data_IF_067376514714
#
_entry.id   IF_067376514714
#
_cell.length_a   1.000
_cell.length_b   1.000
_cell.length_c   1.000
_cell.angle_alpha   90.00
_cell.angle_beta   90.00
_cell.angle_gamma   90.00
#
_symmetry.space_group_name_H-M   'P 1'
#
loop_
_entity.id
_entity.type
_entity.pdbx_description
1 polymer ?
#
# COMPACT_ATOMS: atom_id res chain seq x y z
N UNK A 1 14.32 62.43 27.13
CA UNK A 1 14.61 60.82 26.35
C UNK A 1 14.05 59.49 27.15
N UNK A 2 12.56 59.04 26.91
CA UNK A 2 11.85 58.09 27.35
C UNK A 2 13.05 56.86 26.58
N UNK A 3 13.81 56.24 27.15
CA UNK A 3 14.02 54.55 26.37
C UNK A 3 12.59 53.56 27.02
N UNK A 4 11.76 53.32 25.60
CA UNK A 4 11.36 52.35 25.29
C UNK A 4 12.01 51.15 25.51
N UNK A 5 11.40 50.26 26.85
CA UNK A 5 12.11 48.88 26.75
C UNK A 5 12.06 47.78 25.41
N UNK A 6 13.21 47.70 25.33
CA UNK A 6 12.72 46.74 23.79
C UNK A 6 12.73 45.30 24.56
N UNK A 7 11.97 44.90 23.51
CA UNK A 7 11.35 43.37 23.63
C UNK A 7 12.21 42.40 24.23
N UNK A 8 12.68 41.67 25.42
CA UNK A 8 13.12 41.03 25.43
C UNK A 8 13.11 39.57 25.16
N UNK A 9 13.01 38.89 23.93
CA UNK A 9 12.97 37.85 23.69
C UNK A 9 13.54 36.82 23.85
N UNK A 10 12.68 36.30 24.60
CA UNK A 10 13.35 34.86 25.76
C UNK A 10 13.65 33.88 24.43
N UNK A 11 14.20 33.10 24.33
CA UNK A 11 15.00 31.96 23.84
C UNK A 11 13.69 30.69 24.53
N UNK A 12 13.22 30.63 25.38
CA UNK A 12 12.65 29.58 25.80
C UNK A 12 11.03 29.90 25.40
N UNK A 13 10.79 30.94 25.41
CA UNK A 13 9.17 31.12 24.60
C UNK A 13 9.36 30.55 23.54
N UNK A 14 10.09 30.80 22.69
CA UNK A 14 10.57 30.50 21.62
C UNK A 14 10.29 28.95 20.94
N UNK A 15 11.27 28.59 22.01
CA UNK A 15 11.10 26.59 22.10
C UNK A 15 9.75 26.58 22.30
N UNK A 16 8.88 26.65 23.46
CA UNK A 16 7.00 26.29 23.28
C UNK A 16 6.66 26.57 21.94
N UNK A 17 6.88 27.83 21.40
CA UNK A 17 6.13 28.25 20.18
C UNK A 17 6.90 27.19 19.16
N UNK A 18 7.91 26.33 19.28
CA UNK A 18 8.34 25.43 18.15
C UNK A 18 7.78 24.31 18.70
N UNK A 19 7.96 23.91 19.57
CA UNK A 19 7.22 22.59 20.43
C UNK A 19 5.61 22.81 19.80
N UNK A 20 4.95 23.58 20.07
CA UNK A 20 3.39 23.76 19.64
C UNK A 20 3.30 23.88 18.42
N UNK A 21 3.58 24.55 17.41
CA UNK A 21 4.15 24.16 15.87
C UNK A 21 4.29 22.81 15.49
N UNK A 22 5.30 22.34 16.07
CA UNK A 22 5.69 20.96 15.76
C UNK A 22 4.54 19.87 16.20
N UNK A 23 3.77 19.64 17.43
CA UNK A 23 2.21 19.53 17.58
C UNK A 23 1.38 19.75 16.68
N UNK A 24 0.87 20.54 16.33
CA UNK A 24 0.11 21.44 15.11
C UNK A 24 -0.04 20.70 13.89
N UNK A 25 1.22 20.78 13.17
CA UNK A 25 1.94 19.56 11.96
C UNK A 25 1.78 18.43 12.48
N UNK A 26 1.98 17.69 13.30
CA UNK A 26 1.69 16.22 13.89
C UNK A 26 -0.11 16.12 13.59
N UNK A 27 -0.85 16.82 14.67
CA UNK A 27 -2.38 16.98 13.82
C UNK A 27 -2.69 16.69 12.43
N UNK A 28 -1.94 17.80 11.71
CA UNK A 28 -2.32 17.95 9.75
C UNK A 28 -1.81 16.50 9.40
N UNK A 29 -0.69 16.20 9.98
CA UNK A 29 -0.38 15.14 9.46
C UNK A 29 -1.49 13.78 9.45
N UNK A 30 -2.06 14.16 10.99
CA UNK A 30 -3.33 12.46 11.20
C UNK A 30 -4.60 13.46 10.49
N UNK A 31 -4.97 13.85 10.16
CA UNK A 31 -6.35 14.27 9.16
C UNK A 31 -5.87 13.69 7.75
N UNK A 32 -4.34 14.07 7.28
CA UNK A 32 -4.05 13.75 6.04
C UNK A 32 -4.03 11.93 5.89
N UNK A 33 -3.55 10.99 7.33
CA UNK A 33 -3.37 10.11 7.26
C UNK A 33 -4.50 9.05 7.52
N UNK A 34 -5.97 10.03 7.98
CA UNK A 34 -7.12 9.76 8.12
C UNK A 34 -8.26 9.73 6.75
N UNK A 35 -7.80 10.92 5.69
CA UNK A 35 -8.21 11.02 4.56
C UNK A 35 -7.79 9.78 3.74
N UNK A 36 -6.14 9.30 3.90
CA UNK A 36 -5.59 8.44 2.96
C UNK A 36 -5.91 7.32 3.38
N UNK A 37 -6.57 6.56 4.52
CA UNK A 37 -7.61 5.74 5.21
C UNK A 37 -8.19 5.04 4.81
N UNK A 38 -8.92 6.44 4.59
CA UNK A 38 -10.72 6.60 4.15
C UNK A 38 -10.70 6.31 2.63
N UNK A 39 -9.69 6.60 1.64
CA UNK A 39 -9.66 6.78 0.37
C UNK A 39 -9.31 5.24 -0.16
N UNK A 40 -8.35 4.47 0.62
CA UNK A 40 -7.85 3.26 0.43
C UNK A 40 -9.15 2.66 0.89
N UNK A 41 -9.88 2.70 1.94
CA UNK A 41 -11.15 1.57 2.16
C UNK A 41 -12.50 1.98 1.04
N UNK A 42 -12.25 3.09 0.30
CA UNK A 42 -13.29 3.65 -0.51
C UNK A 42 -12.85 2.29 -1.56
N UNK A 43 -11.29 2.76 -2.44
CA UNK A 43 -10.53 1.84 -3.39
C UNK A 43 -10.94 0.77 -3.34
N UNK A 44 -10.75 -0.19 -1.90
CA UNK A 44 -11.07 -1.67 -1.80
C UNK A 44 -12.44 -2.12 -2.23
N UNK A 45 -13.44 -0.99 -1.46
CA UNK A 45 -15.04 -1.27 -1.86
C UNK A 45 -14.94 -1.80 -3.54
N UNK A 46 -14.65 -0.31 -4.06
CA UNK A 46 -14.68 -0.40 -5.41
C UNK A 46 -13.99 -1.30 -6.19
N UNK A 47 -12.73 -1.86 -5.95
CA UNK A 47 -12.34 -2.64 -6.29
C UNK A 47 -12.67 -4.18 -6.62
N UNK A 48 -13.32 -4.71 -5.53
CA UNK A 48 -13.77 -5.69 -4.79
C UNK A 48 -15.32 -5.76 -5.91
N UNK A 49 -16.09 -4.71 -5.94
CA UNK A 49 -16.93 -4.85 -6.28
C UNK A 49 -16.65 -5.05 -8.43
N UNK A 50 -15.60 -4.53 -8.65
CA UNK A 50 -15.26 -4.44 -10.32
C UNK A 50 -14.33 -6.01 -10.54
N UNK A 51 -14.22 -6.21 -9.15
CA UNK A 51 -13.45 -8.03 -9.57
C UNK A 51 -14.55 -9.05 -9.67
N UNK A 52 -16.00 -9.05 -8.98
CA UNK A 52 -16.87 -9.47 -8.98
C UNK A 52 -17.81 -9.58 -10.58
N UNK A 53 -17.60 -7.91 -10.80
CA UNK A 53 -18.24 -7.85 -12.52
C UNK A 53 -17.64 -8.18 -13.46
N UNK A 54 -16.33 -8.28 -13.21
CA UNK A 54 -14.85 -9.05 -14.29
C UNK A 54 -15.64 -10.29 -14.16
N UNK A 55 -15.94 -11.12 -13.36
CA UNK A 55 -15.53 -12.69 -13.15
C UNK A 55 -17.24 -12.48 -13.91
N UNK A 56 -18.50 -12.20 -13.44
CA UNK A 56 -19.24 -12.37 -14.17
C UNK A 56 -19.46 -12.20 -15.40
N UNK A 57 -19.11 -10.77 -15.64
CA UNK A 57 -18.74 -10.69 -17.47
C UNK A 57 -18.13 -11.66 -18.04
N UNK A 58 -17.23 -12.61 -17.40
CA UNK A 58 -16.53 -13.36 -18.40
C UNK A 58 -17.64 -14.86 -18.52
N UNK A 59 -18.40 -15.01 -17.72
CA UNK A 59 -19.09 -16.14 -16.95
C UNK A 59 -20.57 -15.91 -18.44
N UNK A 60 -20.61 -14.34 -18.32
CA UNK A 60 -21.83 -14.30 -19.73
C UNK A 60 -21.62 -14.15 -20.86
N UNK A 61 -20.51 -13.64 -21.16
CA UNK A 61 -19.87 -14.08 -22.46
C UNK A 61 -19.31 -15.75 -22.95
N UNK A 62 -18.75 -16.09 -22.06
CA UNK A 62 -18.62 -17.44 -22.09
C UNK A 62 -19.42 -18.41 -22.10
N UNK A 63 -20.85 -18.06 -21.33
CA UNK A 63 -22.05 -18.76 -21.87
C UNK A 63 -22.95 -18.32 -22.90
N UNK A 64 -22.51 -17.40 -23.52
CA UNK A 64 -23.11 -17.16 -25.11
C UNK A 64 -23.97 -16.40 -24.34
N UNK A 65 -24.20 -15.39 -23.19
CA UNK A 65 -25.11 -14.62 -22.79
C UNK A 65 -26.72 -15.50 -22.14
N UNK A 66 -26.50 -16.57 -22.01
CA UNK A 66 -27.66 -17.18 -21.44
C UNK A 66 -27.24 -17.83 -19.99
N UNK A 67 -26.70 -17.56 -18.96
CA UNK A 67 -26.18 -17.44 -17.70
C UNK A 67 -25.31 -15.51 -17.07
N UNK A 68 -26.12 -15.99 -15.80
CA UNK A 68 -25.08 -14.48 -15.03
C UNK A 68 -25.66 -13.29 -15.67
N UNK A 69 -26.96 -13.15 -16.04
CA UNK A 69 -27.83 -11.88 -16.65
C UNK A 69 -27.98 -10.97 -15.15
N UNK A 70 -28.92 -11.59 -14.62
CA UNK A 70 -29.11 -10.82 -13.18
C UNK A 70 -28.24 -10.18 -12.13
N UNK A 71 -27.18 -11.67 -12.13
CA UNK A 71 -26.26 -11.55 -11.18
C UNK A 71 -24.98 -10.24 -11.59
N UNK A 72 -24.75 -10.08 -13.50
CA UNK A 72 -24.21 -9.09 -13.88
C UNK A 72 -24.89 -7.63 -13.78
N UNK A 73 -25.97 -7.78 -13.63
CA UNK A 73 -27.05 -6.34 -13.82
C UNK A 73 -27.03 -5.50 -12.02
N UNK A 74 -26.64 -6.88 -11.21
CA UNK A 74 -26.49 -6.48 -9.40
C UNK A 74 -25.49 -5.68 -9.46
N UNK A 75 -24.27 -6.28 -10.19
CA UNK A 75 -23.08 -6.04 -10.00
C UNK A 75 -22.52 -4.80 -10.81
N UNK A 76 -23.18 -4.36 -11.95
CA UNK A 76 -22.93 -3.37 -12.39
C UNK A 76 -23.51 -1.98 -11.72
N UNK A 77 -24.69 -2.49 -11.09
CA UNK A 77 -25.46 -1.29 -10.14
C UNK A 77 -24.70 -1.08 -8.87
N UNK A 78 -24.08 -2.47 -8.21
CA UNK A 78 -22.89 -2.22 -7.05
C UNK A 78 -21.49 -1.29 -7.28
N UNK A 79 -21.44 -2.12 -8.40
CA UNK A 79 -19.80 -0.92 -8.89
C UNK A 79 -20.28 -0.21 -9.20
N UNK A 80 -21.52 0.76 -9.36
CA UNK A 80 -22.07 1.95 -10.17
C UNK A 80 -21.80 2.94 -8.88
N UNK A 81 -22.58 2.28 -7.58
CA UNK A 81 -22.74 2.98 -6.66
C UNK A 81 -21.40 2.77 -5.95
N UNK A 82 -20.56 2.23 -5.77
CA UNK A 82 -19.20 2.48 -5.58
C UNK A 82 -18.16 3.33 -6.08
N UNK A 83 -18.27 3.32 -7.40
CA UNK A 83 -17.54 4.50 -7.95
C UNK A 83 -18.07 5.91 -7.81
N UNK A 84 -19.31 5.88 -7.93
CA UNK A 84 -20.08 7.05 -7.18
C UNK A 84 -19.70 7.73 -5.86
N UNK A 85 -19.32 6.74 -4.81
CA UNK A 85 -19.01 7.42 -3.69
C UNK A 85 -17.50 7.58 -3.42
N UNK A 86 -16.47 6.75 -4.38
CA UNK A 86 -15.70 7.10 -4.48
C UNK A 86 -15.12 8.49 -5.44
N UNK A 87 -15.88 8.65 -5.85
CA UNK A 87 -15.95 9.95 -7.27
C UNK A 87 -16.20 11.22 -5.98
N UNK A 88 -17.50 11.30 -5.45
CA UNK A 88 -17.95 11.99 -4.22
C UNK A 88 -17.31 12.64 -3.36
N UNK A 89 -15.89 11.29 -2.62
CA UNK A 89 -15.00 11.81 -1.73
C UNK A 89 -13.71 12.62 -2.29
N UNK A 90 -13.69 12.71 -3.60
CA UNK A 90 -12.87 13.14 -3.96
C UNK A 90 -13.42 15.12 -4.81
N UNK A 91 -14.60 15.20 -4.25
CA UNK A 91 -14.83 16.40 -4.93
C UNK A 91 -14.72 17.91 -4.18
N UNK A 92 -14.01 17.13 -2.54
CA UNK A 92 -13.81 18.20 -1.76
C UNK A 92 -12.23 18.54 -1.75
N UNK A 93 -11.60 17.79 -2.64
CA UNK A 93 -10.00 17.48 -2.58
C UNK A 93 -9.56 18.59 -3.29
N UNK A 94 -10.62 19.30 -4.64
CA UNK A 94 -10.08 19.83 -5.71
C UNK A 94 -10.33 21.48 -5.02
N UNK A 95 -10.87 21.98 -3.94
CA UNK A 95 -11.03 22.92 -3.52
C UNK A 95 -9.76 23.78 -3.38
N UNK A 96 -9.55 25.36 -3.72
CA UNK A 96 -8.61 26.50 -3.81
C UNK A 96 -8.29 26.49 -2.30
N UNK A 97 -6.75 25.84 -1.93
CA UNK A 97 -6.52 25.50 -0.45
C UNK A 97 -6.78 24.27 0.07
N UNK A 98 -7.71 23.37 -0.07
CA UNK A 98 -7.42 22.39 0.19
C UNK A 98 -6.48 20.85 -0.37
N UNK A 99 -5.73 21.50 -2.08
CA UNK A 99 -5.09 20.79 -2.20
C UNK A 99 -3.27 21.35 -1.71
N UNK A 100 -3.22 21.90 -0.56
CA UNK A 100 -1.92 22.72 -0.32
C UNK A 100 -0.95 20.91 0.26
N UNK A 101 -1.54 20.09 -0.22
CA UNK A 101 -1.24 18.79 0.94
C UNK A 101 -1.21 17.70 0.04
N UNK A 102 -1.81 17.79 -1.02
CA UNK A 102 -2.10 16.81 -1.58
C UNK A 102 -0.78 16.13 -2.96
N UNK A 103 -0.19 15.17 -2.80
CA UNK A 103 1.31 15.18 -3.48
C UNK A 103 0.67 15.35 -4.99
N UNK A 104 1.23 15.16 -6.05
CA UNK A 104 1.07 15.78 -7.59
C UNK A 104 1.20 14.34 -8.49
N UNK A 105 1.78 13.53 -7.83
CA UNK A 105 1.58 12.13 -7.76
C UNK A 105 0.79 11.40 -7.75
N UNK A 106 -0.20 11.76 -6.79
CA UNK A 106 -1.56 10.96 -5.89
C UNK A 106 -2.65 11.36 -7.08
N UNK A 107 -2.94 13.21 -7.18
CA UNK A 107 -3.62 13.36 -7.72
C UNK A 107 -3.48 12.73 -9.62
N UNK A 108 -2.08 12.80 -10.02
CA UNK A 108 -1.93 12.15 -11.11
C UNK A 108 -2.50 10.67 -11.34
N UNK A 109 -2.26 9.67 -10.27
CA UNK A 109 -2.82 8.36 -10.16
C UNK A 109 -3.53 8.22 -10.17
N UNK A 110 -5.12 8.90 -9.41
CA UNK A 110 -6.36 9.16 -9.39
C UNK A 110 -7.42 9.97 -10.86
N UNK A 111 -6.51 10.60 -11.45
CA UNK A 111 -6.87 11.10 -12.34
C UNK A 111 -7.01 9.74 -13.64
N UNK A 112 -5.67 9.21 -13.52
CA UNK A 112 -5.56 7.76 -14.33
C UNK A 112 -6.85 7.02 -14.32
N UNK A 113 -7.09 6.95 -12.57
CA UNK A 113 -8.22 6.20 -12.25
C UNK A 113 -9.62 6.45 -12.50
N UNK A 114 -9.65 7.60 -12.63
CA UNK A 114 -10.91 8.63 -13.21
C UNK A 114 -11.24 8.39 -14.36
N UNK A 115 -10.19 8.48 -15.41
CA UNK A 115 -9.70 8.20 -16.71
C UNK A 115 -10.72 6.55 -17.48
N UNK A 116 -10.22 5.63 -16.47
CA UNK A 116 -10.32 4.18 -16.49
C UNK A 116 -11.90 4.01 -16.19
N UNK A 117 -12.30 4.52 -14.73
CA UNK A 117 -13.88 4.54 -15.05
C UNK A 117 -14.95 4.73 -15.76
N UNK A 118 -14.47 6.70 -16.49
CA UNK A 118 -15.40 6.79 -17.17
C UNK A 118 -15.62 5.64 -18.43
N UNK A 119 -14.25 4.75 -19.09
CA UNK A 119 -14.53 4.17 -19.96
C UNK A 119 -15.16 3.21 -19.51
N UNK A 120 -15.85 2.80 -18.48
CA UNK A 120 -16.41 1.44 -18.08
C UNK A 120 -17.72 1.01 -18.57
N UNK A 121 -18.32 2.85 -18.60
CA UNK A 121 -19.81 1.93 -19.85
C UNK A 121 -19.50 1.41 -21.37
N UNK A 122 -18.92 1.98 -22.12
CA UNK A 122 -18.04 1.78 -23.68
C UNK A 122 -18.11 -0.04 -23.32
N UNK A 123 -17.13 -0.24 -22.39
CA UNK A 123 -16.70 -1.78 -21.90
C UNK A 123 -17.69 -2.49 -21.58
N UNK A 124 -18.39 -1.95 -20.64
CA UNK A 124 -19.86 -2.72 -20.55
C UNK A 124 -20.95 -2.91 -21.96
N UNK A 125 -21.32 -2.26 -22.38
CA UNK A 125 -22.02 -2.41 -23.96
C UNK A 125 -21.34 -3.53 -24.54
N UNK A 126 -19.60 -3.39 -24.96
CA UNK A 126 -19.28 -4.34 -25.56
C UNK A 126 -19.16 -5.83 -24.95
N UNK A 127 -19.15 -6.38 -23.87
CA UNK A 127 -19.87 -7.13 -22.84
C UNK A 127 -20.99 -7.33 -23.22
N UNK A 128 -21.90 -6.52 -23.05
CA UNK A 128 -23.43 -7.14 -23.20
C UNK A 128 -23.78 -7.42 -24.75
N UNK A 129 -23.24 -6.50 -25.88
CA UNK A 129 -23.32 -7.17 -27.39
C UNK A 129 -21.76 -8.56 -27.10
N UNK A 130 -21.34 -8.89 -26.65
CA UNK A 130 -20.93 -10.00 -27.12
C UNK A 130 -19.72 -9.65 -28.07
N UNK A 131 -18.95 -8.74 -28.49
CA UNK A 131 -18.22 -8.26 -29.24
C UNK A 131 -16.48 -8.52 -28.96
N UNK A 132 -16.73 -8.55 -27.54
CA UNK A 132 -15.16 -9.07 -26.42
C UNK A 132 -15.09 -10.40 -26.60
N UNK A 133 -14.05 -10.68 -26.78
CA UNK A 133 -13.79 -12.30 -25.67
C UNK A 133 -13.23 -12.05 -24.67
N UNK A 134 -14.06 -13.43 -23.38
CA UNK A 134 -13.71 -13.26 -22.25
C UNK A 134 -12.25 -13.08 -21.51
N UNK A 135 -11.62 -13.09 -22.62
CA UNK A 135 -10.38 -12.53 -21.98
C UNK A 135 -9.91 -11.12 -21.90
N UNK A 136 -10.33 -10.67 -23.50
CA UNK A 136 -10.04 -8.68 -23.62
C UNK A 136 -11.08 -8.27 -22.19
N UNK A 137 -12.14 -8.87 -22.14
CA UNK A 137 -12.96 -8.33 -20.93
C UNK A 137 -12.40 -8.00 -19.78
N UNK A 138 -12.11 -9.69 -19.48
CA UNK A 138 -10.94 -9.91 -18.36
C UNK A 138 -9.85 -8.55 -18.28
N UNK A 139 -9.14 -7.86 -19.58
CA UNK A 139 -7.86 -7.09 -19.37
C UNK A 139 -8.58 -6.09 -18.71
N UNK A 140 -9.64 -5.64 -19.69
CA UNK A 140 -10.14 -4.42 -19.41
C UNK A 140 -10.99 -3.89 -18.04
N UNK A 141 -11.07 -4.81 -17.27
CA UNK A 141 -11.45 -4.78 -16.01
C UNK A 141 -9.79 -4.85 -14.75
N UNK A 142 -9.32 -5.64 -15.48
CA UNK A 142 -8.20 -5.72 -14.59
C UNK A 142 -6.85 -4.53 -14.55
N UNK A 143 -7.02 -3.93 -16.08
CA UNK A 143 -6.30 -2.58 -15.94
C UNK A 143 -7.08 -1.48 -15.71
N UNK A 144 -8.31 -1.40 -15.11
CA UNK A 144 -8.75 -0.30 -14.30
C UNK A 144 -8.81 -1.04 -12.47
N UNK A 145 -8.66 -2.22 -12.54
CA UNK A 145 -8.23 -2.42 -11.30
C UNK A 145 -7.00 -1.99 -11.10
N UNK A 146 -5.93 -2.24 -11.75
CA UNK A 146 -4.81 -2.11 -11.65
C UNK A 146 -4.16 -0.62 -11.16
N UNK A 147 -4.72 0.43 -12.01
CA UNK A 147 -4.97 1.96 -11.94
C UNK A 147 -5.86 2.40 -10.28
N UNK A 148 -6.69 1.82 -10.07
CA UNK A 148 -6.83 2.13 -8.42
C UNK A 148 -6.27 1.34 -7.37
N UNK A 149 -5.43 0.14 -7.63
CA UNK A 149 -4.38 -0.42 -6.97
C UNK A 149 -3.22 0.78 -6.70
N UNK A 150 -2.82 1.20 -8.20
CA UNK A 150 -1.85 2.16 -8.23
C UNK A 150 -1.96 3.48 -7.14
N UNK A 151 -3.05 3.71 -7.07
CA UNK A 151 -3.48 5.25 -6.03
C UNK A 151 -3.37 4.36 -4.78
N UNK A 152 -3.91 2.95 -4.21
CA UNK A 152 -3.42 2.57 -3.01
C UNK A 152 -1.68 3.04 -2.77
N UNK A 153 -1.15 2.55 -3.14
CA UNK A 153 0.31 2.40 -2.81
C UNK A 153 1.00 3.32 -2.91
N UNK A 154 0.17 4.37 -3.89
CA UNK A 154 0.22 5.97 -3.21
C UNK A 154 0.06 6.56 -2.25
N UNK A 155 -1.23 6.15 -1.67
CA UNK A 155 -1.59 6.75 -0.50
C UNK A 155 -0.63 5.81 0.91
N UNK A 156 -0.39 4.53 0.65
CA UNK A 156 0.48 3.90 1.72
C UNK A 156 1.93 4.71 1.40
N UNK A 157 2.67 4.68 0.71
CA UNK A 157 3.66 5.64 0.37
C UNK A 157 3.83 7.14 0.87
N UNK A 158 2.62 7.39 1.60
CA UNK A 158 2.61 9.09 2.15
C UNK A 158 1.95 8.62 3.56
N UNK A 159 2.23 7.70 3.78
CA UNK A 159 1.81 7.57 5.49
C UNK A 159 2.99 8.07 5.73
N UNK A 160 3.14 8.79 7.30
CA UNK A 160 3.69 8.55 8.03
C UNK A 160 4.15 8.27 9.75
N UNK A 161 3.15 7.26 9.74
CA UNK A 161 2.74 6.59 11.20
C UNK A 161 3.33 5.16 10.58
N UNK A 162 4.25 4.57 11.66
CA UNK A 162 4.56 3.49 11.04
C UNK A 162 3.76 1.88 11.20
N UNK A 163 2.68 2.24 12.20
CA UNK A 163 1.59 0.99 12.67
C UNK A 163 0.91 1.27 11.86
N UNK A 164 0.11 2.22 11.09
CA UNK A 164 -0.64 2.80 9.95
C UNK A 164 0.17 2.01 8.63
N UNK A 165 1.60 2.68 8.35
CA UNK A 165 2.22 2.42 7.12
C UNK A 165 1.99 0.74 6.77
N UNK A 166 3.05 0.31 7.70
CA UNK A 166 2.51 -1.42 7.83
C UNK A 166 1.07 -2.09 7.63
N UNK A 167 0.21 -1.62 7.97
CA UNK A 167 -1.12 -2.41 7.49
C UNK A 167 -1.62 -1.62 6.05
N UNK A 168 -1.12 -0.93 6.29
CA UNK A 168 -1.68 -0.34 4.58
C UNK A 168 -0.60 -1.04 3.26
N UNK A 169 0.68 -1.87 3.73
CA UNK A 169 1.54 -2.76 3.02
C UNK A 169 0.97 -3.93 3.15
N UNK A 170 0.55 -3.81 4.31
CA UNK A 170 -0.12 -5.65 4.16
C UNK A 170 -1.74 -5.74 3.43
N UNK A 171 -2.01 -4.92 3.99
CA UNK A 171 -3.10 -4.48 2.72
C UNK A 171 -3.23 -4.46 1.30
N UNK A 172 -2.08 -3.75 0.83
CA UNK A 172 -2.43 -3.66 -0.29
C UNK A 172 -1.53 -4.79 -0.82
N UNK A 173 -0.74 -5.29 -0.30
CA UNK A 173 -0.22 -6.36 -1.01
C UNK A 173 -1.06 -7.47 -0.87
N UNK A 174 -1.67 -7.90 0.27
CA UNK A 174 -2.96 -8.64 -0.43
C UNK A 174 -4.07 -8.60 -1.13
N UNK A 175 -4.21 -7.46 -1.35
CA UNK A 175 -5.27 -6.65 -2.33
C UNK A 175 -4.93 -7.46 -3.83
N UNK A 176 -3.76 -6.80 -3.96
CA UNK A 176 -2.93 -7.07 -5.23
C UNK A 176 -2.92 -8.81 -5.39
N UNK A 177 -2.26 -9.56 -4.28
CA UNK A 177 -2.19 -11.09 -4.04
C UNK A 177 -3.73 -11.74 -4.62
N UNK A 178 -4.92 -11.06 -4.12
CA UNK A 178 -6.32 -10.94 -4.31
C UNK A 178 -6.23 -11.10 -6.15
N UNK A 179 -6.61 -10.32 -6.66
CA UNK A 179 -6.35 -9.38 -7.88
C UNK A 179 -5.43 -10.65 -8.81
N UNK A 180 -4.29 -10.99 -8.30
CA UNK A 180 -3.60 -11.72 -9.26
C UNK A 180 -4.02 -13.35 -9.39
N UNK A 181 -4.97 -13.73 -8.67
CA UNK A 181 -5.51 -14.69 -8.07
C UNK A 181 -6.75 -15.05 -8.83
N UNK A 182 -7.66 -13.71 -9.04
CA UNK A 182 -9.01 -13.85 -10.17
C UNK A 182 -8.13 -13.29 -11.74
N UNK A 183 -7.05 -13.27 -11.72
CA UNK A 183 -6.21 -13.48 -13.15
C UNK A 183 -5.84 -15.12 -13.53
N UNK A 184 -5.04 -15.26 -12.35
CA UNK A 184 -4.77 -16.86 -12.54
C UNK A 184 -6.10 -17.55 -12.85
N UNK A 185 -7.28 -17.45 -12.02
CA UNK A 185 -8.38 -17.86 -12.09
C UNK A 185 -8.90 -18.07 -13.94
N UNK A 186 -9.24 -17.00 -14.42
CA UNK A 186 -9.46 -16.35 -15.65
C UNK A 186 -8.53 -17.33 -16.81
N UNK A 187 -7.21 -17.34 -16.08
CA UNK A 187 -6.19 -17.82 -17.51
C UNK A 187 -6.36 -19.65 -17.55
N UNK A 188 -6.31 -20.00 -16.45
CA UNK A 188 -6.39 -21.37 -16.16
C UNK A 188 -7.95 -21.77 -16.65
N UNK A 189 -8.85 -20.87 -16.51
CA UNK A 189 -10.13 -21.30 -16.81
C UNK A 189 -10.04 -21.53 -18.08
N UNK A 190 -9.75 -20.63 -18.73
CA UNK A 190 -9.31 -20.72 -20.40
C UNK A 190 -8.37 -21.62 -20.97
N UNK A 191 -7.42 -21.87 -20.45
CA UNK A 191 -6.00 -23.60 -20.60
C UNK A 191 -7.42 -24.51 -20.32
N UNK A 192 -7.79 -24.73 -19.02
CA UNK A 192 -8.61 -26.17 -18.86
C UNK A 192 -9.88 -26.18 -19.84
N UNK A 193 -10.58 -25.16 -20.08
CA UNK A 193 -11.42 -25.44 -21.15
C UNK A 193 -11.42 -25.55 -22.63
N UNK A 194 -9.74 -25.03 -22.40
CA UNK A 194 -9.41 -25.73 -24.08
C UNK A 194 -8.28 -26.97 -24.67
N UNK A 195 -8.44 -27.22 -23.05
CA UNK A 195 -8.06 -28.56 -23.20
C UNK A 195 -6.21 -28.81 -23.41
N UNK A 196 -5.75 -27.31 -23.75
CA UNK A 196 -4.38 -27.51 -23.88
C UNK A 196 -3.98 -26.01 -23.61
N UNK A 197 -2.57 -25.87 -22.84
CA UNK A 197 -1.67 -24.53 -22.37
C UNK A 197 -0.56 -24.42 -22.92
N UNK A 198 -0.89 -23.87 -23.91
CA UNK A 198 0.08 -23.45 -24.97
C UNK A 198 1.14 -22.56 -24.22
N UNK A 199 2.14 -22.23 -24.64
CA UNK A 199 3.79 -21.85 -23.94
C UNK A 199 3.73 -20.33 -23.81
N UNK A 200 2.56 -19.71 -24.21
CA UNK A 200 2.33 -18.18 -23.79
C UNK A 200 1.15 -18.07 -22.50
N UNK A 201 0.02 -18.75 -22.41
CA UNK A 201 -0.65 -19.03 -21.48
C UNK A 201 -0.14 -19.84 -20.37
N UNK A 202 0.35 -20.64 -20.62
CA UNK A 202 1.56 -21.52 -19.42
C UNK A 202 2.44 -20.56 -18.83
N UNK A 203 2.84 -19.53 -19.84
CA UNK A 203 3.87 -18.65 -18.94
C UNK A 203 3.10 -17.58 -18.19
N UNK A 204 2.29 -16.96 -18.64
CA UNK A 204 1.13 -15.92 -17.55
C UNK A 204 0.47 -16.64 -16.96
N UNK A 205 0.29 -17.79 -16.89
CA UNK A 205 -0.24 -18.72 -15.50
C UNK A 205 0.86 -18.44 -14.43
N UNK A 206 2.01 -19.09 -14.61
CA UNK A 206 3.39 -18.94 -13.95
C UNK A 206 3.48 -17.40 -13.09
N UNK A 207 3.84 -16.79 -13.86
CA UNK A 207 4.22 -15.14 -14.00
C UNK A 207 2.95 -14.60 -13.14
N UNK A 208 1.60 -15.19 -12.94
CA UNK A 208 0.66 -14.41 -12.11
C UNK A 208 0.78 -15.46 -10.69
N UNK A 209 1.11 -16.54 -10.42
CA UNK A 209 1.80 -17.56 -9.94
C UNK A 209 2.70 -17.01 -8.95
N UNK A 210 3.50 -16.94 -9.38
CA UNK A 210 4.74 -16.33 -8.89
C UNK A 210 4.98 -14.65 -8.23
N UNK A 211 3.94 -14.17 -8.41
CA UNK A 211 3.30 -13.10 -8.21
C UNK A 211 2.53 -12.58 -7.19
N UNK A 212 1.33 -13.30 -7.27
CA UNK A 212 0.76 -14.01 -6.11
C UNK A 212 1.89 -14.29 -4.41
N UNK A 213 2.95 -15.23 -4.75
CA UNK A 213 3.65 -15.84 -3.97
C UNK A 213 4.11 -14.40 -3.28
N UNK A 214 4.86 -13.69 -3.80
CA UNK A 214 5.77 -12.28 -3.37
C UNK A 214 4.76 -11.42 -2.79
N UNK A 215 3.72 -11.42 -3.48
CA UNK A 215 2.41 -10.28 -2.67
C UNK A 215 2.06 -11.42 -0.86
N UNK A 216 1.90 -12.47 -1.16
CA UNK A 216 1.63 -12.97 0.21
C UNK A 216 2.74 -13.16 0.87
N UNK A 217 3.82 -13.00 0.76
CA UNK A 217 4.90 -13.05 1.28
C UNK A 217 5.20 -11.63 2.19
N UNK A 218 5.01 -10.60 1.35
CA UNK A 218 5.66 -9.37 1.81
C UNK A 218 3.90 -9.08 2.82
N UNK A 219 2.64 -9.49 2.60
CA UNK A 219 1.65 -9.41 3.40
C UNK A 219 2.01 -10.02 4.76
N UNK A 220 2.81 -11.48 4.96
CA UNK A 220 2.84 -12.18 6.25
C UNK A 220 4.00 -11.41 6.48
N UNK A 221 4.67 -10.68 6.15
CA UNK A 221 5.82 -10.09 7.25
C UNK A 221 5.14 -8.36 8.10
N UNK A 222 3.92 -7.98 7.10
CA UNK A 222 3.73 -7.05 8.09
C UNK A 222 1.98 -6.77 8.53
N UNK A 223 1.42 -8.12 8.10
CA UNK A 223 0.19 -8.23 8.57
C UNK A 223 0.05 -8.76 10.15
N UNK A 224 -0.94 -8.55 10.84
CA UNK A 224 -1.35 -8.60 11.95
C UNK A 224 -1.60 -10.13 12.15
N UNK A 225 -1.15 -10.59 13.28
CA UNK A 225 -1.13 -12.16 14.03
C UNK A 225 -2.75 -12.60 13.48
N UNK A 226 -3.85 -12.01 14.07
CA UNK A 226 -5.22 -12.86 13.35
C UNK A 226 -5.35 -12.91 12.26
N UNK A 227 -4.58 -11.99 11.02
CA UNK A 227 -4.81 -12.14 9.28
C UNK A 227 -3.42 -13.24 8.88
N UNK A 228 -2.71 -13.40 9.81
CA UNK A 228 -1.32 -14.84 9.34
C UNK A 228 -2.38 -15.86 9.52
N UNK A 229 -2.41 -15.90 10.75
CA UNK A 229 -3.25 -17.13 11.18
C UNK A 229 -4.56 -17.32 10.55
N UNK A 230 -5.12 -16.76 9.88
CA UNK A 230 -6.33 -16.83 8.84
C UNK A 230 -6.38 -17.70 7.48
N UNK A 231 -4.58 -16.82 7.37
CA UNK A 231 -4.20 -17.13 5.86
C UNK A 231 -3.77 -18.42 6.08
N UNK A 232 -2.92 -19.06 7.21
CA UNK A 232 -2.62 -20.13 7.35
C UNK A 232 -3.56 -21.34 7.34
N UNK A 233 -4.28 -20.93 7.71
CA UNK A 233 -5.51 -22.21 7.75
C UNK A 233 -6.51 -21.93 6.34
N UNK A 234 -6.67 -20.63 5.70
CA UNK A 234 -6.96 -21.05 4.45
C UNK A 234 -6.10 -21.91 3.41
N UNK A 235 -4.37 -21.96 3.43
CA UNK A 235 -3.88 -22.43 2.43
C UNK A 235 -4.29 -23.79 3.02
N UNK A 236 -4.22 -24.80 4.27
CA UNK A 236 -4.04 -25.70 4.86
C UNK A 236 -6.04 -26.33 4.38
N UNK A 237 -6.82 -25.35 3.74
CA UNK A 237 -7.79 -25.80 3.12
C UNK A 237 -8.64 -26.80 1.78
N UNK A 238 -9.28 -27.69 2.02
CA UNK A 238 -9.25 -28.89 0.91
C UNK A 238 -9.29 -27.89 -0.65
N UNK A 239 -9.71 -27.06 -0.92
CA UNK A 239 -9.42 -26.27 -2.10
C UNK A 239 -8.16 -25.94 -2.52
N UNK A 240 -7.50 -25.47 -1.78
CA UNK A 240 -5.94 -24.88 -2.01
C UNK A 240 -4.99 -26.20 -2.22
N UNK A 241 -5.37 -26.84 -1.51
CA UNK A 241 -4.12 -28.50 -2.16
C UNK A 241 -5.03 -29.10 -3.34
N UNK A 242 -6.64 -28.82 -3.71
CA UNK A 242 -6.59 -28.99 -5.40
C UNK A 242 -6.45 -27.68 -6.61
N UNK A 243 -6.23 -26.59 -5.94
CA UNK A 243 -5.23 -25.68 -7.17
C UNK A 243 -4.45 -25.80 -7.33
N UNK A 244 -3.31 -26.23 -6.16
CA UNK A 244 -1.93 -26.19 -5.90
C UNK A 244 -1.70 -27.71 -6.69
N UNK A 245 -3.08 -29.22 -7.38
CA UNK A 245 -2.17 -29.84 -7.92
C UNK A 245 -2.87 -29.44 -9.24
N UNK A 246 -3.94 -28.54 -9.80
CA UNK A 246 -3.99 -28.38 -10.77
C UNK A 246 -3.34 -27.23 -11.46
N UNK A 247 -2.52 -26.13 -10.95
CA UNK A 247 -1.32 -25.16 -10.88
C UNK A 247 -0.44 -26.48 -11.50
N UNK A 248 0.07 -27.66 -10.70
CA UNK A 248 0.87 -28.41 -11.33
C UNK A 248 0.80 -29.16 -12.78
N UNK A 249 -0.67 -29.21 -12.65
CA UNK A 249 -1.09 -29.87 -14.08
C UNK A 249 -0.46 -29.19 -15.37
N UNK A 250 -1.34 -27.89 -14.83
CA UNK A 250 -1.27 -26.95 -16.02
C UNK A 250 0.15 -26.43 -16.58
N UNK A 251 1.36 -26.13 -15.77
CA UNK A 251 2.58 -26.43 -16.07
C UNK A 251 3.37 -27.29 -16.44
N UNK A 252 2.87 -28.32 -15.97
CA UNK A 252 3.84 -29.77 -16.39
C UNK A 252 3.30 -30.07 -17.87
N UNK A 253 2.22 -30.10 -18.16
CA UNK A 253 1.86 -31.13 -18.97
C UNK A 253 1.65 -30.58 -20.26
N UNK A 254 2.65 -29.80 -20.97
CA UNK A 254 2.57 -29.28 -22.07
C UNK A 254 3.42 -30.11 -23.41
N UNK A 255 4.13 -31.03 -23.00
CA UNK A 255 5.54 -31.97 -23.48
C UNK A 255 4.66 -33.33 -23.84
N UNK A 256 3.92 -33.89 -23.08
CA UNK A 256 3.37 -35.54 -22.83
C UNK A 256 1.99 -35.50 -23.40
N UNK A 257 2.25 -36.33 -24.69
CA UNK A 257 1.60 -37.49 -25.28
C UNK A 257 -0.05 -36.88 -25.12
N UNK A 258 -0.64 -36.18 -26.22
CA UNK A 258 -1.72 -37.25 -26.68
C UNK A 258 -2.73 -37.93 -25.50
N UNK A 259 -2.98 -37.41 -24.77
CA UNK A 259 -4.08 -37.87 -23.97
C UNK A 259 -5.18 -36.51 -23.77
N UNK A 260 -6.35 -36.49 -24.50
CA UNK A 260 -7.19 -35.42 -24.59
C UNK A 260 -7.42 -35.30 -23.30
N UNK A 261 -7.12 -33.71 -22.93
CA UNK A 261 -7.55 -33.19 -21.89
C UNK A 261 -8.92 -32.34 -22.02
N UNK A 262 -9.74 -32.52 -22.68
CA UNK A 262 -11.24 -32.16 -22.74
C UNK A 262 -11.95 -33.05 -21.34
N UNK A 263 -11.90 -32.76 -20.26
CA UNK A 263 -12.71 -33.02 -19.20
C UNK A 263 -13.26 -31.64 -18.58
N UNK A 264 -14.35 -31.31 -19.55
CA UNK A 264 -15.14 -29.79 -18.85
C UNK A 264 -15.34 -29.83 -17.42
N UNK A 265 -15.17 -31.09 -16.39
CA UNK A 265 -15.26 -31.42 -15.23
C UNK A 265 -14.18 -30.25 -14.26
N UNK A 266 -12.76 -30.58 -15.32
CA UNK A 266 -11.54 -29.75 -15.02
C UNK A 266 -12.06 -28.22 -14.86
N UNK A 267 -12.08 -27.82 -15.95
CA UNK A 267 -12.56 -25.99 -15.82
C UNK A 267 -13.43 -25.86 -14.82
N UNK A 268 -14.51 -26.44 -14.84
CA UNK A 268 -15.55 -26.72 -14.03
C UNK A 268 -14.56 -26.82 -12.25
N UNK A 269 -13.87 -27.64 -11.96
CA UNK A 269 -13.31 -27.68 -10.65
C UNK A 269 -12.51 -26.69 -9.96
N UNK A 270 -11.40 -26.58 -11.29
CA UNK A 270 -10.82 -25.26 -11.12
C UNK A 270 -11.06 -23.54 -11.10
N UNK A 271 -12.39 -23.46 -11.70
CA UNK A 271 -13.44 -22.43 -11.88
C UNK A 271 -14.00 -22.12 -9.97
N UNK A 272 -14.14 -23.33 -9.59
CA UNK A 272 -15.02 -23.57 -8.12
C UNK A 272 -13.82 -23.78 -7.08
N UNK A 273 -12.97 -24.34 -7.16
CA UNK A 273 -11.73 -24.17 -6.13
C UNK A 273 -11.19 -22.34 -6.31
N UNK A 274 -10.93 -21.97 -7.10
CA UNK A 274 -10.19 -20.68 -7.43
C UNK A 274 -11.30 -20.09 -6.76
N UNK A 275 -12.38 -19.84 -6.75
CA UNK A 275 -13.42 -18.96 -6.57
C UNK A 275 -13.96 -19.26 -4.82
N UNK A 276 -14.25 -20.35 -4.55
CA UNK A 276 -13.86 -20.42 -3.11
C UNK A 276 -12.55 -19.75 -2.63
N UNK A 277 -11.49 -19.91 -2.73
CA UNK A 277 -9.92 -19.10 -2.50
C UNK A 277 -10.20 -18.03 -2.34
N UNK A 278 -10.88 -17.32 -3.86
CA UNK A 278 -10.92 -15.74 -3.48
C UNK A 278 -11.94 -15.32 -2.73
N UNK A 279 -13.14 -16.37 -2.47
CA UNK A 279 -14.06 -15.89 -1.36
C UNK A 279 -13.41 -15.67 -0.04
N UNK A 280 -12.76 -16.81 0.18
CA UNK A 280 -11.79 -16.74 1.45
C UNK A 280 -11.28 -16.12 1.79
N UNK A 281 -9.97 -15.46 0.65
CA UNK A 281 -9.34 -14.08 0.75
C UNK A 281 -10.11 -12.83 0.87
N UNK A 282 -11.33 -13.09 0.51
CA UNK A 282 -12.26 -11.62 1.10
C UNK A 282 -12.50 -11.73 2.59
N UNK A 283 -12.44 -12.62 3.34
CA UNK A 283 -12.75 -12.27 4.84
C UNK A 283 -11.60 -11.87 5.00
N UNK A 284 -10.41 -12.61 5.23
CA UNK A 284 -8.97 -11.83 5.38
C UNK A 284 -8.65 -10.29 4.91
N UNK A 285 -9.29 -9.98 3.51
CA UNK A 285 -9.26 -8.53 3.21
C UNK A 285 -10.27 -7.69 4.35
N UNK A 286 -11.18 -8.12 4.73
CA UNK A 286 -12.07 -7.61 5.33
C UNK A 286 -11.55 -7.35 7.14
N UNK A 287 -10.92 -8.24 7.41
CA UNK A 287 -10.01 -8.89 9.08
C UNK A 287 -9.27 -7.01 8.60
N UNK A 288 -8.25 -7.43 7.07
CA UNK A 288 -7.19 -6.64 7.49
C UNK A 288 -7.68 -4.71 7.11
N UNK A 289 -8.65 -4.79 6.82
CA UNK A 289 -9.60 -3.37 6.93
C UNK A 289 -9.92 -2.87 8.12
N UNK A 290 -10.38 -3.86 8.93
CA UNK A 290 -10.54 -3.30 10.48
C UNK A 290 -9.45 -3.21 11.18
N UNK A 291 -8.56 -4.11 10.72
CA UNK A 291 -7.19 -4.06 11.68
C UNK A 291 -6.88 -2.41 11.32
N UNK A 292 -6.56 -2.10 10.17
CA UNK A 292 -5.67 -0.50 9.12
C UNK A 292 -7.11 0.48 9.66
N UNK A 293 -8.37 0.62 10.36
CA UNK A 293 -8.96 1.27 11.10
C UNK A 293 -8.50 1.48 12.50
N UNK A 294 -8.46 0.49 13.20
CA UNK A 294 -8.43 0.06 14.38
C UNK A 294 -7.28 1.35 14.80
N UNK A 295 -6.12 0.54 14.37
CA UNK A 295 -4.62 1.61 14.05
C UNK A 295 -4.59 2.68 13.78
N UNK A 296 -5.72 3.08 12.69
CA UNK A 296 -5.81 4.77 12.93
C UNK A 296 -6.33 5.40 13.91
N UNK A 297 -7.80 4.77 14.37
CA UNK A 297 -8.17 5.29 15.43
C UNK A 297 -7.37 5.61 16.76
N UNK A 298 -6.70 4.66 16.96
CA UNK A 298 -6.18 4.54 18.28
C UNK A 298 -5.16 5.54 17.89
N UNK A 299 -4.28 5.71 17.35
CA UNK A 299 -3.29 6.46 16.74
C UNK A 299 -3.77 7.91 16.76
N UNK A 300 -5.08 8.43 16.76
CA UNK A 300 -5.66 9.51 16.49
C UNK A 300 -5.89 9.96 17.72
N UNK A 301 -6.75 8.99 18.68
CA UNK A 301 -6.84 8.99 20.04
C UNK A 301 -5.32 9.29 21.06
N UNK A 302 -4.29 8.65 20.57
CA UNK A 302 -2.93 8.92 21.56
C UNK A 302 -2.53 10.30 21.13
N UNK A 303 -2.80 10.73 20.20
CA UNK A 303 -1.93 11.89 20.11
C UNK A 303 -2.83 13.18 20.11
N UNK A 304 -4.22 12.73 20.10
CA UNK A 304 -5.04 14.00 20.97
C UNK A 304 -4.92 13.95 21.98
N UNK A 305 -4.87 12.97 22.95
CA UNK A 305 -4.50 13.27 24.48
C UNK A 305 -3.23 13.59 24.55
N UNK A 306 -2.42 13.21 23.69
CA UNK A 306 -0.39 13.64 24.04
C UNK A 306 -0.34 14.86 23.84
N UNK A 307 -1.03 15.82 22.52
CA UNK A 307 -1.11 17.32 22.40
C UNK A 307 -1.90 18.01 23.56
N UNK A 308 -3.02 17.35 24.23
CA UNK A 308 -3.68 18.37 25.47
C UNK A 308 -2.67 17.96 26.49
N UNK A 309 -1.76 16.76 27.17
CA UNK A 309 -0.66 16.79 27.81
C UNK A 309 0.52 17.91 27.20
N UNK A 310 0.93 17.90 26.54
CA UNK A 310 2.23 18.81 26.10
C UNK A 310 1.63 20.17 25.99
N UNK A 311 0.27 20.35 26.10
CA UNK A 311 -0.86 22.31 25.79
C UNK A 311 -0.33 22.41 27.81
N UNK A 312 -0.89 21.44 28.47
CA UNK A 312 -0.88 21.54 29.83
C UNK A 312 0.33 21.60 30.38
N UNK A 313 1.45 20.78 29.85
CA UNK A 313 2.85 21.10 30.60
C UNK A 313 3.29 22.61 30.03
N UNK A 314 3.06 22.66 28.84
CA UNK A 314 4.04 23.79 28.27
C UNK A 314 2.84 25.21 29.27
N UNK A 315 1.54 25.12 29.30
CA UNK A 315 1.20 26.43 30.48
C UNK A 315 1.57 26.43 32.09
N UNK A 316 1.95 25.03 32.60
CA UNK A 316 2.72 25.05 33.64
C UNK A 316 3.78 25.95 33.56
N UNK A 317 5.04 25.24 32.88
CA UNK A 317 6.45 25.80 32.42
C UNK A 317 5.88 27.61 32.33
N UNK A 318 5.04 27.73 31.64
CA UNK A 318 4.70 29.20 30.91
C UNK A 318 4.32 30.29 32.48
N UNK A 319 3.43 29.51 33.34
CA UNK A 319 3.04 29.52 35.04
C UNK A 319 3.92 29.84 35.87
N UNK A 320 4.96 28.73 35.57
CA UNK A 320 6.06 28.61 36.23
C UNK A 320 7.21 29.60 36.04
N UNK A 321 7.40 30.34 35.11
CA UNK A 321 8.15 31.32 34.98
C UNK A 321 8.18 32.77 35.91
N UNK A 322 8.31 32.14 36.94
CA UNK A 322 8.28 33.38 38.04
C UNK A 322 9.42 32.93 39.37
N UNK A 323 10.79 32.92 38.50
CA UNK A 323 12.22 33.28 39.46
C UNK A 323 12.84 32.71 38.40
N UNK A 324 13.81 33.45 38.16
CA UNK A 324 15.53 33.72 38.41
C UNK A 324 16.24 32.18 37.72
N UNK A 325 17.50 33.40 37.12
CA UNK A 325 18.28 33.30 35.81
C UNK A 325 19.16 32.09 35.80
N UNK A 326 19.37 30.78 35.45
CA UNK A 326 21.00 29.85 35.58
C UNK A 326 21.70 30.08 34.37
N UNK A 327 23.48 30.05 34.60
CA UNK A 327 24.04 30.02 33.83
C UNK A 327 24.14 28.98 32.74
N UNK A 328 24.44 29.61 31.41
CA UNK A 328 24.43 28.86 30.21
C UNK A 328 25.38 27.96 29.73
N UNK A 329 26.45 27.58 30.73
CA UNK A 329 27.31 26.67 30.78
C UNK A 329 27.27 25.41 31.37
N UNK A 330 26.04 24.90 31.71
CA UNK A 330 25.62 23.73 32.07
C UNK A 330 24.72 22.83 31.29
N UNK A 331 24.62 23.83 29.65
CA UNK A 331 23.47 23.24 28.86
C UNK A 331 23.83 21.97 27.76
N UNK A 332 25.38 22.24 27.83
CA UNK A 332 25.92 20.91 26.44
C UNK A 332 26.70 20.03 27.75
N UNK A 333 26.19 19.12 28.24
CA UNK A 333 27.21 18.47 28.99
C UNK A 333 28.28 17.74 28.11
N UNK A 334 29.52 17.84 28.26
CA UNK A 334 30.41 17.10 27.75
C UNK A 334 30.56 15.60 27.72
N UNK A 335 31.01 14.77 26.78
CA UNK A 335 30.82 13.25 26.60
C UNK A 335 31.05 12.37 27.72
N UNK A 336 30.28 10.89 27.73
CA UNK A 336 30.80 10.20 28.78
C UNK A 336 31.96 10.18 29.29
N UNK A 337 32.65 9.95 30.26
CA UNK A 337 34.04 9.21 30.78
C UNK A 337 34.68 10.16 32.01
N UNK A 338 34.05 10.79 32.96
CA UNK A 338 34.86 10.98 34.29
C UNK A 338 34.36 10.03 35.32
N UNK A 339 35.17 9.21 36.05
CA UNK A 339 34.89 8.34 36.72
C UNK A 339 34.75 9.17 38.35
N UNK A 340 33.93 9.25 39.03
CA UNK A 340 33.56 9.91 40.51
C UNK A 340 34.61 9.50 41.16
N UNK A 341 35.59 10.37 42.06
CA UNK A 341 36.62 10.24 43.22
C UNK A 341 35.13 10.91 43.85
N UNK A 342 35.12 10.49 45.22
CA UNK A 342 34.60 10.52 46.27
C UNK A 342 35.62 12.10 46.73
N UNK A 343 34.74 13.13 47.43
CA UNK A 343 35.62 13.73 48.16
C UNK A 343 33.74 14.42 49.01
N UNK A 344 33.90 14.54 50.05
CA UNK A 344 32.77 14.82 50.97
C UNK A 344 32.93 16.56 51.11
N UNK A 345 32.55 17.56 50.78
CA UNK A 345 32.08 18.71 51.17
C UNK A 345 30.55 19.66 51.10
N UNK A 346 29.91 20.11 51.92
CA UNK A 346 28.63 20.46 51.91
C UNK A 346 28.90 21.76 51.03
N UNK A 347 28.39 21.94 49.83
CA UNK A 347 27.26 22.74 49.56
C UNK A 347 26.06 22.59 48.51
N UNK A 348 25.28 22.16 48.87
CA UNK A 348 23.73 22.23 48.40
C UNK A 348 23.41 23.41 47.36
N UNK A 349 24.39 23.84 46.56
CA UNK A 349 23.62 24.62 45.09
C UNK A 349 22.61 23.77 44.81
N UNK A 350 21.56 23.99 45.29
CA UNK A 350 19.78 24.39 44.99
C UNK A 350 19.82 24.68 43.54
N UNK A 351 20.74 24.30 42.38
CA UNK A 351 20.44 24.81 41.27
C UNK A 351 18.99 24.37 40.51
N UNK A 352 18.17 25.74 40.07
CA UNK A 352 16.61 25.32 39.75
C UNK A 352 16.88 24.31 38.48
N UNK A 353 15.65 22.84 38.67
CA UNK A 353 15.75 22.21 37.94
C UNK A 353 14.93 22.14 37.03
N UNK A 354 14.49 23.86 36.14
CA UNK A 354 13.89 24.34 34.89
C UNK A 354 13.99 23.82 33.97
N UNK A 355 15.47 23.85 33.73
CA UNK A 355 15.96 24.03 31.78
C UNK A 355 16.30 22.59 31.90
N UNK A 356 16.45 21.33 32.58
CA UNK A 356 16.49 20.02 32.51
C UNK A 356 14.47 19.69 32.08
N UNK A 357 14.22 20.38 31.99
CA UNK A 357 12.20 19.95 31.70
C UNK A 357 12.15 20.22 30.09
N UNK A 358 13.02 21.45 29.80
CA UNK A 358 12.11 21.89 28.10
C UNK A 358 13.16 20.77 27.43
N UNK A 359 14.60 20.56 27.79
CA UNK A 359 15.82 20.15 26.81
C UNK A 359 15.21 18.43 27.37
N UNK A 360 14.57 17.65 28.18
CA UNK A 360 14.16 16.98 28.20
C UNK A 360 12.99 16.36 27.59
N UNK A 361 12.07 17.38 26.96
CA UNK A 361 11.03 17.49 26.11
C UNK A 361 11.54 17.46 25.12
N UNK A 362 12.29 18.10 24.50
CA UNK A 362 12.78 18.20 23.20
C UNK A 362 13.73 16.41 22.66
N UNK A 363 14.73 16.16 23.70
CA UNK A 363 15.24 14.78 23.54
C UNK A 363 14.43 13.63 23.39
N UNK A 364 13.71 13.93 24.15
CA UNK A 364 11.98 12.74 24.25
C UNK A 364 11.38 12.97 22.75
N UNK A 365 11.35 13.84 22.36
CA UNK A 365 10.47 14.80 20.99
C UNK A 365 11.63 13.69 20.03
N UNK A 366 13.08 14.35 20.22
CA UNK A 366 14.42 14.11 19.18
C UNK A 366 13.73 12.23 19.25
N UNK A 367 14.36 11.38 20.10
CA UNK A 367 13.96 9.98 20.22
C UNK A 367 13.11 9.90 19.52
N UNK A 368 11.78 10.12 19.95
CA UNK A 368 10.84 9.53 19.48
C UNK A 368 10.66 9.65 17.78
N UNK A 369 11.36 10.63 17.74
CA UNK A 369 11.07 10.99 15.93
C UNK A 369 11.79 10.17 14.99
N UNK A 370 12.84 9.90 15.60
CA UNK A 370 13.92 8.92 15.24
C UNK A 370 13.51 7.16 15.11
N UNK A 371 13.19 6.91 16.27
CA UNK A 371 12.31 5.51 16.06
C UNK A 371 11.08 5.27 15.57
N UNK A 372 10.30 6.25 15.30
CA UNK A 372 9.37 6.29 13.86
C UNK A 372 10.03 6.34 12.25
N UNK A 373 10.85 7.17 12.54
CA UNK A 373 11.81 7.10 11.36
C UNK A 373 12.37 5.59 10.66
N UNK A 374 13.25 4.91 11.64
CA UNK A 374 13.61 3.82 11.72
C UNK A 374 12.44 2.87 11.39
N UNK A 375 11.10 2.27 11.74
CA UNK A 375 10.19 1.29 11.76
C UNK A 375 9.58 1.89 10.81
N UNK A 376 9.74 3.29 10.16
CA UNK A 376 8.55 3.57 8.93
C UNK A 376 10.14 2.84 7.57
N UNK A 377 11.07 2.75 7.89
CA UNK A 377 12.08 2.67 6.89
C UNK A 377 11.81 1.06 6.18
N UNK A 378 11.51 0.21 6.88
CA UNK A 378 11.48 -0.79 6.30
C UNK A 378 9.82 -1.08 5.82
N UNK A 379 8.68 -0.72 6.16
CA UNK A 379 7.99 -0.70 5.27
C UNK A 379 7.70 0.23 3.74
N UNK A 380 8.73 1.34 4.33
CA UNK A 380 9.05 2.10 2.85
C UNK A 380 9.99 1.13 1.61
N UNK A 381 11.00 0.74 2.31
CA UNK A 381 11.60 -0.43 1.65
C UNK A 381 10.82 -1.37 0.64
N UNK A 382 9.92 -1.98 1.38
CA UNK A 382 9.04 -2.75 0.69
C UNK A 382 7.94 -2.34 -0.56
N UNK A 383 7.84 -0.92 0.13
CA UNK A 383 6.97 -0.56 -1.23
C UNK A 383 8.59 0.28 -2.54
N UNK A 384 9.40 0.85 -1.74
CA UNK A 384 10.33 1.32 -3.09
C UNK A 384 10.66 -0.01 -3.84
N UNK A 385 10.87 -1.05 -3.42
CA UNK A 385 11.31 -2.16 -4.00
C UNK A 385 10.41 -2.40 -5.16
N UNK A 386 9.26 -2.21 -4.79
CA UNK A 386 7.97 -2.33 -5.46
C UNK A 386 8.43 -1.55 -6.97
N UNK A 387 8.28 -0.72 -6.86
CA UNK A 387 8.29 0.96 -7.42
C UNK A 387 9.19 0.72 -8.60
N UNK A 388 10.47 0.54 -8.16
CA UNK A 388 11.84 -0.03 -9.13
C UNK A 388 11.40 -0.72 -9.92
N UNK A 389 10.74 -1.91 -9.50
CA UNK A 389 10.10 -3.11 -10.53
C UNK A 389 9.40 -2.62 -11.70
N UNK A 390 8.34 -1.93 -10.88
CA UNK A 390 7.48 -1.31 -11.95
C UNK A 390 7.88 -0.67 -13.05
N UNK A 391 9.25 0.09 -12.35
CA UNK A 391 9.53 0.91 -13.53
C UNK A 391 10.42 0.72 -14.05
N UNK A 392 11.08 -0.58 -13.98
CA UNK A 392 12.16 -1.23 -14.88
C UNK A 392 11.02 -2.02 -15.65
N UNK A 393 9.73 -2.41 -15.40
CA UNK A 393 9.07 -2.88 -16.78
C UNK A 393 8.43 -2.13 -17.52
N UNK A 394 7.91 -0.77 -17.09
CA UNK A 394 7.72 0.37 -17.79
C UNK A 394 8.79 0.92 -18.96
N UNK A 395 9.69 0.76 -18.53
CA UNK A 395 10.82 0.96 -19.36
C UNK A 395 11.03 0.05 -20.39
N UNK A 396 11.40 -0.72 -20.26
CA UNK A 396 11.39 -2.27 -20.59
C UNK A 396 9.70 -2.31 -22.38
N UNK A 397 8.72 -2.30 -21.53
CA UNK A 397 7.57 -1.78 -22.65
C UNK A 397 7.70 -0.48 -23.44
N UNK A 398 8.06 0.32 -22.61
CA UNK A 398 8.00 1.79 -23.90
C UNK A 398 8.94 1.75 -24.71
N UNK A 399 10.92 0.81 -24.15
CA UNK A 399 12.11 0.96 -24.93
C UNK A 399 12.46 -0.48 -26.22
N UNK A 400 11.33 -1.39 -25.44
CA UNK A 400 11.48 -2.47 -26.33
C UNK A 400 10.16 -3.25 -26.96
N UNK A 401 9.40 -2.61 -26.67
CA UNK A 401 7.97 -2.57 -27.08
C UNK A 401 7.33 -3.77 -26.15
N UNK A 402 7.48 -4.74 -25.54
CA UNK A 402 7.12 -5.87 -24.38
C UNK A 402 5.72 -5.79 -23.99
N UNK A 403 5.10 -6.80 -24.12
CA UNK A 403 3.69 -6.97 -23.10
C UNK A 403 4.59 -6.81 -21.44
N UNK A 404 3.94 -6.41 -20.69
CA UNK A 404 4.31 -6.35 -19.12
C UNK A 404 4.30 -7.69 -19.06
N UNK A 405 3.87 -9.24 -19.15
CA UNK A 405 4.32 -10.49 -18.68
C UNK A 405 5.68 -10.77 -19.53
N UNK A 406 6.20 -10.05 -20.61
CA UNK A 406 7.88 -10.57 -21.31
C UNK A 406 8.55 -9.47 -20.26
N UNK A 407 8.34 -7.89 -20.03
CA UNK A 407 9.33 -7.28 -19.22
C UNK A 407 9.42 -7.75 -18.27
N UNK A 408 8.58 -8.31 -17.33
CA UNK A 408 8.90 -8.99 -16.22
C UNK A 408 9.42 -10.23 -16.45
N UNK A 409 9.70 -11.05 -17.44
CA UNK A 409 10.31 -12.13 -18.00
C UNK A 409 11.37 -11.91 -18.14
N UNK A 410 11.90 -11.08 -19.01
CA UNK A 410 12.99 -10.40 -19.46
C UNK A 410 14.20 -10.35 -17.84
N UNK A 411 13.35 -9.31 -16.47
CA UNK A 411 14.06 -9.28 -15.47
C UNK A 411 14.30 -10.51 -15.10
N UNK A 412 13.35 -11.31 -14.46
CA UNK A 412 13.33 -12.92 -13.86
C UNK A 412 14.65 -13.19 -14.52
N UNK A 413 14.78 -13.47 -16.25
CA UNK A 413 15.55 -14.56 -16.44
C UNK A 413 16.80 -13.46 -16.46
N UNK A 414 17.14 -12.09 -16.45
CA UNK A 414 18.43 -11.88 -15.83
C UNK A 414 18.55 -12.27 -14.80
N UNK A 415 17.41 -11.84 -13.65
CA UNK A 415 17.96 -11.76 -12.03
C UNK A 415 18.61 -13.64 -11.90
N UNK A 416 17.92 -14.36 -12.23
CA UNK A 416 18.18 -15.94 -12.54
C UNK A 416 19.79 -16.27 -12.91
N UNK A 417 20.10 -15.63 -14.14
CA UNK A 417 20.80 -15.93 -14.78
C UNK A 417 22.20 -14.88 -14.44
N UNK A 418 21.98 -14.11 -13.09
CA UNK A 418 22.92 -13.90 -12.60
C UNK A 418 22.86 -13.59 -10.98
N UNK A 419 22.38 -14.64 -10.36
CA UNK A 419 21.86 -15.33 -9.01
C UNK A 419 21.91 -13.78 -8.34
N UNK A 420 20.62 -13.01 -8.66
CA UNK A 420 20.35 -11.84 -7.94
C UNK A 420 19.43 -11.50 -8.06
N UNK A 421 18.81 -10.75 -6.47
CA UNK A 421 17.18 -10.85 -6.14
C UNK A 421 16.43 -9.82 -7.36
N UNK A 422 15.36 -9.63 -7.76
CA UNK A 422 14.55 -8.80 -8.58
C UNK A 422 14.85 -7.52 -8.31
N UNK A 423 14.27 -7.05 -7.39
CA UNK A 423 14.71 -5.79 -7.30
C UNK A 423 15.98 -5.15 -7.61
N UNK A 424 17.27 -5.84 -7.18
CA UNK A 424 18.78 -5.16 -7.67
C UNK A 424 18.58 -5.19 -8.91
N UNK A 425 17.84 -5.86 -10.30
CA UNK A 425 18.27 -6.44 -11.53
C UNK A 425 17.57 -5.03 -12.07
N UNK A 426 16.32 -5.11 -11.40
CA UNK A 426 15.28 -3.90 -11.68
C UNK A 426 16.21 -2.63 -11.92
N UNK A 427 16.51 -1.72 -10.23
CA UNK A 427 17.33 -1.26 -10.26
C UNK A 427 18.65 -0.85 -11.18
N UNK A 428 19.31 -1.59 -11.37
CA UNK A 428 20.65 -1.73 -12.36
C UNK A 428 19.74 -1.58 -13.97
N UNK A 429 18.83 -2.22 -14.26
CA UNK A 429 18.01 -1.58 -15.90
C UNK A 429 17.85 -0.21 -15.47
N UNK A 430 17.06 0.09 -14.32
CA UNK A 430 16.77 1.60 -14.38
C UNK A 430 17.94 2.36 -14.61
N UNK A 431 18.83 1.93 -13.65
CA UNK A 431 19.65 3.01 -13.68
C UNK A 431 20.61 2.79 -15.11
N UNK A 432 21.10 1.72 -16.04
CA UNK A 432 21.42 1.75 -17.16
C UNK A 432 20.44 2.47 -18.33
N UNK A 433 18.98 3.09 -18.22
CA UNK A 433 18.35 3.61 -18.86
C UNK A 433 18.56 5.14 -18.47
N UNK A 434 18.93 5.55 -16.94
CA UNK A 434 19.01 6.93 -17.18
C UNK A 434 20.18 7.64 -17.65
N UNK A 435 21.51 6.37 -17.47
CA UNK A 435 22.33 6.55 -18.52
C UNK A 435 22.49 6.54 -19.31
N UNK A 436 21.62 5.84 -20.28
CA UNK A 436 20.91 5.96 -21.97
C UNK A 436 20.22 7.21 -21.71
N UNK A 437 19.64 7.61 -21.48
CA UNK A 437 18.22 8.35 -21.65
C UNK A 437 18.50 10.17 -21.30
N UNK A 438 20.09 10.14 -21.28
CA UNK A 438 20.43 11.68 -21.80
C UNK A 438 21.77 11.55 -23.21
N UNK A 439 21.11 10.58 -23.69
CA UNK A 439 21.08 10.70 -25.35
C UNK A 439 20.07 9.77 -26.00
N UNK A 440 18.99 10.76 -26.56
CA UNK A 440 18.30 10.17 -27.32
C UNK A 440 18.22 9.47 -28.19
N UNK A 441 17.35 8.70 -28.91
CA UNK A 441 17.33 8.40 -30.08
C UNK A 441 15.71 8.30 -30.34
#
# INVERSE_FOLDING_TARGET
MTQTPSPSFSFEEAIGDFLVASRKCEVVSLERLLEAVQLVGRIRALVHQLQRERGASSLWIGSGGQRYADELAQYRAESDTTAQAFREHLDGWLEPGACAHARSRLLGRMALALHGLSGLPSLRAEVSERTLSPMEAMRGFSELIRSLLAVVFEAADSATDPEVSRALVALLNFMQGKELAGQERAIGAAGFGQGVFDGELRQSLLHRIDAQERSFRIFSEFAPKPACAAWQELQGAGFAAEVERLRRQACTHGDLRGDPLPDPARAETWFACTTARIDAMKEIEDLLEMHLNECCSARITADRADLGAVRDRVEQLAESELRDSVPYAVFFGAPEGLESTQEEGETVLNVPIVGHSVMDLVQRQATRLQSVEDELHAARQALDERKTIERAKALLIQHRGLSEDQAYKLLRQTAMNQNRRLAEVAEATVAMSDLLGKGGL
#
